data_IF_912330290247
#
_entry.id   IF_912330290247
#
_cell.length_a   1.000
_cell.length_b   1.000
_cell.length_c   1.000
_cell.angle_alpha   90.00
_cell.angle_beta   90.00
_cell.angle_gamma   90.00
#
_symmetry.space_group_name_H-M   'P 1'
#
loop_
_entity.id
_entity.type
_entity.pdbx_description
1 polymer ?
#
# COMPACT_ATOMS: atom_id res chain seq x y z
N UNK A 1 59.56 -0.60 -1.45
CA UNK A 1 58.78 0.91 -2.20
C UNK A 1 57.31 1.14 -2.09
N UNK A 2 56.87 -0.12 -2.18
CA UNK A 2 55.21 -0.10 -1.58
C UNK A 2 54.89 0.17 -0.23
N UNK A 3 55.13 -0.19 0.70
CA UNK A 3 55.05 0.22 1.97
C UNK A 3 55.09 1.59 2.34
N UNK A 4 56.00 2.34 1.73
CA UNK A 4 56.16 3.48 1.87
C UNK A 4 55.28 4.53 1.57
N UNK A 5 54.57 4.14 0.52
CA UNK A 5 53.19 5.41 0.11
C UNK A 5 52.07 5.04 0.82
N UNK A 6 51.66 3.58 1.96
CA UNK A 6 50.50 3.72 2.42
C UNK A 6 51.11 4.09 3.96
N UNK A 7 52.24 4.40 4.19
CA UNK A 7 52.30 5.25 5.49
C UNK A 7 52.45 6.58 5.78
N UNK A 8 52.97 7.32 4.17
CA UNK A 8 52.23 8.44 4.18
C UNK A 8 51.40 9.64 3.97
N UNK A 9 50.45 8.15 3.17
CA UNK A 9 49.38 8.25 3.03
C UNK A 9 48.07 8.47 4.64
N UNK A 10 48.43 7.71 5.19
CA UNK A 10 47.76 7.78 6.75
C UNK A 10 48.12 8.59 7.38
N UNK A 11 49.42 8.85 7.61
CA UNK A 11 50.19 9.52 8.02
C UNK A 11 49.56 11.51 7.76
N UNK A 12 49.40 11.98 6.69
CA UNK A 12 49.15 12.84 5.69
C UNK A 12 47.43 13.24 6.54
N UNK A 13 46.84 12.41 6.21
CA UNK A 13 45.42 12.16 6.94
C UNK A 13 45.10 12.63 8.02
N UNK A 14 45.82 12.08 8.81
CA UNK A 14 46.09 12.12 10.49
C UNK A 14 45.85 13.38 11.08
N UNK A 15 47.47 13.72 9.95
CA UNK A 15 47.70 15.47 10.65
C UNK A 15 46.13 16.28 10.06
N UNK A 16 45.99 16.38 8.66
CA UNK A 16 44.80 16.86 8.41
C UNK A 16 43.49 16.88 9.37
N UNK A 17 43.12 15.60 10.06
CA UNK A 17 42.09 15.31 10.53
C UNK A 17 42.55 16.49 12.41
N UNK A 18 43.86 16.06 12.97
CA UNK A 18 43.82 17.07 13.89
C UNK A 18 44.31 18.49 13.22
N UNK A 19 44.87 18.84 12.30
CA UNK A 19 44.19 20.46 11.92
C UNK A 19 43.15 21.20 11.92
N UNK A 20 41.90 19.91 11.51
CA UNK A 20 40.33 20.14 11.75
C UNK A 20 40.14 20.36 12.67
N UNK A 21 40.44 19.52 13.63
CA UNK A 21 39.98 19.75 14.96
C UNK A 21 40.27 20.64 15.44
N UNK A 22 41.76 20.89 15.59
CA UNK A 22 41.82 22.79 15.94
C UNK A 22 41.39 23.70 15.58
N UNK A 23 40.47 23.76 14.46
CA UNK A 23 40.29 24.74 14.30
C UNK A 23 38.64 24.91 13.89
N UNK A 24 38.10 23.83 14.83
CA UNK A 24 36.63 23.54 15.06
C UNK A 24 36.30 24.73 16.03
N UNK A 25 35.28 25.12 15.72
CA UNK A 25 34.85 26.32 16.81
C UNK A 25 34.27 25.55 18.50
N UNK A 26 34.73 26.41 19.41
CA UNK A 26 34.01 26.06 20.98
C UNK A 26 32.85 27.00 20.99
N UNK A 27 31.67 26.46 20.73
CA UNK A 27 30.27 26.77 20.62
C UNK A 27 29.96 26.99 22.50
N UNK A 28 28.94 27.81 22.82
CA UNK A 28 28.51 27.51 23.52
C UNK A 28 27.46 26.83 24.13
N UNK A 29 26.98 26.34 22.83
CA UNK A 29 25.65 25.52 22.71
C UNK A 29 26.12 24.61 21.78
N UNK A 30 26.20 22.90 21.93
CA UNK A 30 26.67 22.11 20.63
C UNK A 30 25.44 22.02 19.70
N UNK A 31 25.15 22.67 18.95
CA UNK A 31 23.55 22.29 17.59
C UNK A 31 23.72 20.54 17.67
N UNK A 32 22.39 20.61 17.67
CA UNK A 32 21.99 19.26 17.33
C UNK A 32 21.86 18.99 15.62
N UNK A 33 22.73 18.11 15.42
CA UNK A 33 22.77 17.87 13.98
C UNK A 33 22.44 16.07 13.73
N UNK A 34 21.52 16.32 12.31
CA UNK A 34 20.99 15.14 12.02
C UNK A 34 21.60 15.13 10.58
N UNK A 35 22.29 13.87 10.29
CA UNK A 35 22.95 13.39 8.79
C UNK A 35 21.53 12.53 8.64
N UNK A 36 20.86 12.54 7.40
CA UNK A 36 19.51 11.64 7.43
C UNK A 36 20.21 10.69 6.15
N UNK A 37 20.09 9.59 6.22
CA UNK A 37 19.98 8.66 5.38
C UNK A 37 18.35 7.84 5.10
N UNK A 38 17.33 7.71 5.94
CA UNK A 38 16.53 7.53 5.02
C UNK A 38 15.03 8.83 5.83
N UNK A 39 14.51 9.40 5.07
CA UNK A 39 13.30 10.71 5.90
C UNK A 39 12.29 9.57 6.68
N UNK A 40 11.81 8.57 5.95
CA UNK A 40 10.99 8.01 6.66
C UNK A 40 10.73 6.46 6.13
N UNK A 41 10.66 5.39 7.32
CA UNK A 41 11.62 6.46 8.97
C UNK A 41 12.22 6.54 9.25
N UNK A 42 12.86 7.52 10.05
CA UNK A 42 13.88 8.14 10.29
C UNK A 42 14.62 7.14 10.23
N UNK A 43 15.89 7.36 9.34
CA UNK A 43 17.07 6.75 9.63
C UNK A 43 18.53 7.88 9.75
N UNK A 44 19.02 7.78 11.17
CA UNK A 44 20.23 8.81 11.00
C UNK A 44 21.56 7.47 11.35
N UNK A 45 22.73 8.35 10.52
CA UNK A 45 23.92 7.69 10.30
C UNK A 45 24.37 7.74 11.80
N UNK A 46 25.04 6.45 11.64
CA UNK A 46 25.78 5.76 12.82
C UNK A 46 27.22 6.06 12.67
N UNK A 47 28.17 6.05 13.76
CA UNK A 47 29.44 5.39 13.55
C UNK A 47 30.16 6.57 13.22
N UNK A 48 31.46 6.52 12.55
CA UNK A 48 31.95 8.05 11.91
C UNK A 48 31.29 9.35 11.74
N UNK A 49 30.26 9.39 11.12
CA UNK A 49 29.38 10.39 10.94
C UNK A 49 29.13 11.47 12.28
N UNK A 50 28.77 10.46 13.36
CA UNK A 50 28.73 11.03 14.30
C UNK A 50 30.00 11.63 15.38
N UNK A 51 30.95 10.76 14.82
CA UNK A 51 32.45 11.37 15.55
C UNK A 51 32.90 12.97 14.57
N UNK A 52 32.66 12.92 13.63
CA UNK A 52 32.85 14.03 12.50
C UNK A 52 31.86 15.31 13.17
N UNK A 53 30.51 15.30 13.45
CA UNK A 53 29.73 15.80 13.75
C UNK A 53 30.29 16.34 15.63
N UNK A 54 30.98 15.59 16.21
CA UNK A 54 31.40 15.96 17.47
C UNK A 54 32.74 16.97 17.14
N UNK A 55 33.65 16.16 16.50
CA UNK A 55 34.79 16.46 16.05
C UNK A 55 34.33 18.37 15.84
N UNK A 56 33.78 18.78 14.49
CA UNK A 56 33.10 19.89 14.15
C UNK A 56 32.32 20.65 15.22
N UNK A 57 32.23 20.16 16.87
CA UNK A 57 31.53 21.08 17.68
C UNK A 57 30.20 21.29 17.89
N UNK A 58 29.43 20.01 17.16
CA UNK A 58 27.75 19.52 17.14
C UNK A 58 27.42 18.34 18.04
N UNK A 59 26.84 18.13 17.97
CA UNK A 59 25.81 16.88 18.78
C UNK A 59 25.07 16.04 17.80
N UNK A 60 24.60 15.10 17.71
CA UNK A 60 23.87 14.06 17.04
C UNK A 60 22.88 13.41 18.59
N UNK A 61 22.07 12.52 18.11
CA UNK A 61 21.00 12.16 18.95
C UNK A 61 21.73 11.07 19.34
N UNK A 62 21.59 11.07 20.45
CA UNK A 62 22.34 9.18 21.67
C UNK A 62 21.80 7.98 20.67
N UNK A 63 20.79 8.03 20.48
CA UNK A 63 20.35 6.92 19.78
C UNK A 63 20.39 6.82 18.18
N UNK A 64 21.25 6.68 17.44
CA UNK A 64 21.89 6.69 15.75
C UNK A 64 22.25 5.45 15.44
N UNK A 65 21.72 4.64 14.27
CA UNK A 65 22.01 3.62 13.27
C UNK A 65 20.70 2.75 13.39
N UNK A 66 19.74 3.19 13.90
CA UNK A 66 18.29 2.07 14.04
C UNK A 66 17.46 3.31 13.61
N UNK A 67 15.83 2.68 13.36
CA UNK A 67 14.96 3.27 12.87
C UNK A 67 14.31 3.65 14.58
N UNK A 68 14.91 4.97 13.79
CA UNK A 68 14.41 6.12 15.29
C UNK A 68 12.92 6.95 15.54
N UNK A 69 11.99 6.85 16.38
CA UNK A 69 11.18 7.88 16.79
C UNK A 69 11.21 8.72 16.98
N UNK A 70 10.95 10.10 15.94
CA UNK A 70 11.29 11.50 16.03
C UNK A 70 10.88 12.55 17.15
N UNK A 71 9.34 11.53 17.59
CA UNK A 71 8.74 12.20 18.76
C UNK A 71 9.91 12.05 20.08
N UNK A 72 10.77 11.20 19.98
CA UNK A 72 10.96 10.93 21.82
C UNK A 72 13.04 11.89 21.01
N UNK A 73 12.82 12.29 20.02
CA UNK A 73 14.22 12.96 19.78
C UNK A 73 14.41 14.30 20.19
N UNK A 74 15.53 15.08 20.79
CA UNK A 74 16.05 16.92 20.59
C UNK A 74 15.69 16.82 19.12
N UNK A 75 15.30 17.65 18.68
CA UNK A 75 14.83 18.87 17.16
C UNK A 75 15.82 19.43 16.81
N UNK A 76 16.58 18.82 15.28
CA UNK A 76 17.93 18.91 14.79
C UNK A 76 17.62 20.72 14.65
N UNK A 77 18.88 21.54 14.70
CA UNK A 77 19.70 22.56 14.45
C UNK A 77 19.82 22.51 13.38
N UNK A 78 20.51 21.12 12.64
CA UNK A 78 21.20 21.68 11.49
C UNK A 78 20.70 19.96 10.85
N UNK A 79 19.88 20.30 9.57
CA UNK A 79 19.85 18.92 8.74
C UNK A 79 20.50 18.92 7.95
N UNK A 80 21.77 17.66 7.31
CA UNK A 80 22.17 17.27 6.72
C UNK A 80 21.76 16.60 5.77
N UNK A 81 20.86 16.26 4.27
CA UNK A 81 20.32 15.13 3.59
C UNK A 81 21.76 14.35 3.13
N UNK A 82 21.44 13.30 2.98
CA UNK A 82 22.19 12.33 2.50
C UNK A 82 22.00 10.90 2.48
N UNK A 83 20.67 11.09 1.88
CA UNK A 83 19.59 9.90 1.39
C UNK A 83 20.58 8.33 0.47
N UNK A 84 20.82 7.32 1.29
CA UNK A 84 20.92 6.07 0.70
C UNK A 84 20.79 6.08 -0.71
N UNK A 85 21.83 5.61 -1.62
CA UNK A 85 21.58 4.96 -3.08
C UNK A 85 21.48 6.39 -3.74
N UNK A 86 21.11 7.63 -3.48
CA UNK A 86 20.55 8.44 -4.09
C UNK A 86 22.40 9.82 -4.15
N UNK A 87 21.99 10.47 -5.62
CA UNK A 87 23.08 11.34 -5.52
C UNK A 87 22.11 13.13 -5.06
N UNK A 88 22.84 13.57 -4.82
CA UNK A 88 22.15 14.86 -4.47
C UNK A 88 21.59 15.68 -5.37
N UNK A 89 20.92 15.81 -6.74
CA UNK A 89 19.78 16.10 -7.48
C UNK A 89 18.85 15.28 -7.40
N UNK A 90 19.35 13.76 -7.40
CA UNK A 90 17.81 12.91 -7.14
C UNK A 90 17.11 13.07 -5.81
N UNK A 91 18.31 13.45 -4.26
CA UNK A 91 18.02 13.55 -3.18
C UNK A 91 16.81 14.76 -3.12
N UNK A 92 17.33 15.64 -4.11
CA UNK A 92 16.42 17.08 -3.99
C UNK A 92 15.11 16.79 -4.18
N UNK A 93 14.85 16.14 -5.39
CA UNK A 93 13.72 16.13 -6.27
C UNK A 93 12.65 14.89 -5.51
N UNK A 94 13.30 14.07 -5.01
CA UNK A 94 12.52 13.30 -4.01
C UNK A 94 12.13 14.00 -2.87
N UNK A 95 12.91 15.15 -2.17
CA UNK A 95 12.50 16.12 -1.12
C UNK A 95 10.91 17.12 -1.32
N UNK A 96 11.37 17.03 -2.90
CA UNK A 96 10.20 18.19 -3.49
C UNK A 96 8.84 17.26 -3.57
N UNK A 97 8.90 16.00 -3.80
CA UNK A 97 8.37 15.13 -4.76
C UNK A 97 7.07 14.71 -3.51
N UNK A 98 7.57 14.50 -1.98
CA UNK A 98 6.40 13.74 -1.34
C UNK A 98 6.32 14.78 -0.07
N UNK A 99 5.41 15.03 0.75
CA UNK A 99 5.02 15.59 1.87
C UNK A 99 6.02 14.95 2.89
N UNK A 100 6.93 15.95 3.42
CA UNK A 100 7.64 15.81 4.34
C UNK A 100 6.77 15.40 6.01
N UNK A 101 7.90 14.90 6.84
CA UNK A 101 7.21 14.20 7.93
C UNK A 101 7.08 15.54 9.00
N UNK A 102 6.31 15.53 9.97
CA UNK A 102 6.20 16.50 11.36
C UNK A 102 7.18 16.66 11.89
N UNK A 103 8.12 16.15 12.02
CA UNK A 103 9.24 15.80 13.01
C UNK A 103 10.38 17.15 12.05
N UNK A 104 10.19 17.02 10.83
CA UNK A 104 10.99 17.53 9.33
C UNK A 104 10.20 19.45 10.02
N UNK A 105 9.41 19.46 9.65
CA UNK A 105 8.65 20.63 9.37
C UNK A 105 9.07 21.73 11.15
N UNK A 106 8.35 20.65 11.77
CA UNK A 106 8.87 21.63 13.02
C UNK A 106 9.97 21.97 13.66
N UNK A 107 11.11 21.28 12.72
CA UNK A 107 12.45 21.66 13.59
C UNK A 107 13.14 23.04 13.06
N UNK A 108 14.16 23.36 14.03
CA UNK A 108 14.32 24.63 14.01
C UNK A 108 15.69 24.92 12.69
N UNK A 109 16.48 23.53 12.18
CA UNK A 109 16.84 23.63 11.39
C UNK A 109 15.93 24.26 9.88
N UNK A 110 14.83 23.48 9.12
CA UNK A 110 13.91 23.68 8.53
C UNK A 110 13.58 25.60 8.71
N UNK A 111 13.14 25.78 9.90
CA UNK A 111 12.70 27.03 10.23
C UNK A 111 13.70 28.31 9.76
N UNK A 112 15.23 28.00 10.02
CA UNK A 112 16.38 28.76 9.95
C UNK A 112 16.75 28.41 8.23
N UNK A 113 16.27 27.86 7.52
CA UNK A 113 17.13 27.31 6.50
C UNK A 113 18.27 26.19 6.75
N UNK A 114 18.30 25.83 7.86
CA UNK A 114 19.73 25.10 7.42
C UNK A 114 19.36 23.58 7.14
N UNK A 115 18.45 23.20 5.84
CA UNK A 115 18.93 22.24 5.72
C UNK A 115 19.73 22.34 4.50
N UNK A 116 20.53 20.99 4.26
CA UNK A 116 21.81 20.71 3.33
C UNK A 116 21.59 19.66 2.63
N UNK A 117 21.27 19.67 1.45
CA UNK A 117 21.50 18.19 0.57
C UNK A 117 23.04 18.20 0.01
N UNK A 118 23.22 16.97 -0.03
CA UNK A 118 24.44 16.27 -0.14
C UNK A 118 24.46 14.73 -1.24
N UNK A 119 25.38 14.30 -1.74
CA UNK A 119 25.46 13.11 -2.37
C UNK A 119 25.99 12.12 -1.19
N UNK A 120 24.99 11.40 -0.66
CA UNK A 120 25.28 10.52 0.35
C UNK A 120 26.03 9.11 0.17
N UNK A 121 26.31 8.93 -0.79
CA UNK A 121 27.16 7.82 -1.51
C UNK A 121 28.97 7.87 -0.83
N UNK A 122 29.04 9.34 -2.18
CA UNK A 122 30.37 9.70 -2.13
C UNK A 122 30.69 10.59 -0.56
N UNK A 123 29.58 11.01 0.17
CA UNK A 123 30.40 11.64 1.46
C UNK A 123 29.81 10.80 2.94
N UNK A 124 28.58 10.51 3.22
CA UNK A 124 28.45 10.21 4.18
C UNK A 124 28.27 8.80 4.93
N UNK A 125 27.89 7.98 3.90
CA UNK A 125 27.43 6.74 3.98
C UNK A 125 28.38 5.41 3.83
N UNK A 126 29.37 5.41 3.15
CA UNK A 126 30.31 5.04 3.06
C UNK A 126 32.33 5.43 3.28
N UNK A 127 32.64 4.30 3.24
CA UNK A 127 33.91 5.18 4.20
C UNK A 127 34.89 5.20 2.79
N UNK A 128 34.58 6.51 2.61
CA UNK A 128 35.50 6.54 0.99
C UNK A 128 36.81 7.64 1.03
N UNK A 129 37.46 7.67 0.39
CA UNK A 129 38.42 8.98 0.74
C UNK A 129 37.84 10.76 0.95
N UNK A 130 37.03 10.60 0.83
CA UNK A 130 36.35 11.85 0.68
C UNK A 130 35.54 12.64 2.38
N UNK A 131 36.11 11.78 3.38
CA UNK A 131 35.55 11.50 4.39
C UNK A 131 36.19 12.54 5.21
N UNK A 132 37.36 13.31 4.95
CA UNK A 132 37.49 14.03 5.37
C UNK A 132 37.67 15.33 4.85
N UNK A 133 36.95 15.95 3.51
CA UNK A 133 36.36 16.30 2.64
C UNK A 133 34.86 17.17 3.73
N UNK A 134 34.32 16.26 4.10
CA UNK A 134 33.34 15.61 4.56
C UNK A 134 33.37 16.56 6.20
N UNK A 135 34.17 16.05 6.80
CA UNK A 135 34.71 16.78 8.36
C UNK A 135 35.08 17.96 8.16
N UNK A 136 35.82 18.63 6.94
CA UNK A 136 36.00 20.11 6.39
C UNK A 136 35.13 20.76 6.58
N UNK A 137 34.22 20.24 5.33
CA UNK A 137 32.78 21.12 5.30
C UNK A 137 32.07 21.07 6.83
N UNK A 138 31.81 20.33 7.42
CA UNK A 138 31.45 19.88 8.96
C UNK A 138 31.60 21.00 9.92
N UNK A 139 32.98 21.56 10.28
CA UNK A 139 34.02 22.15 10.22
C UNK A 139 33.31 23.57 10.28
N UNK A 140 33.15 23.93 9.00
CA UNK A 140 32.94 25.29 8.59
C UNK A 140 31.24 24.78 8.79
N UNK A 141 30.26 24.48 8.20
CA UNK A 141 28.91 24.24 8.74
C UNK A 141 28.24 24.58 9.89
N UNK A 142 28.72 23.73 10.72
CA UNK A 142 28.47 23.89 12.25
C UNK A 142 28.00 25.40 12.99
N UNK A 143 29.59 25.97 12.93
CA UNK A 143 29.73 27.25 13.85
C UNK A 143 29.05 28.30 13.17
N UNK A 144 29.04 28.24 11.48
CA UNK A 144 27.87 29.57 10.63
C UNK A 144 27.30 28.96 9.60
N UNK A 145 26.49 27.83 9.67
CA UNK A 145 25.62 27.70 9.06
C UNK A 145 24.61 28.12 7.52
N UNK A 146 24.44 29.50 8.04
CA UNK A 146 23.88 31.00 7.27
C UNK A 146 24.86 31.38 6.17
N UNK A 147 25.91 31.57 6.58
CA UNK A 147 27.20 32.06 5.26
C UNK A 147 27.97 30.39 4.42
N UNK A 148 27.76 29.30 4.81
CA UNK A 148 28.30 28.49 4.20
C UNK A 148 28.73 28.36 3.08
N UNK A 149 27.24 28.81 2.07
CA UNK A 149 27.90 29.02 0.58
C UNK A 149 28.62 30.34 0.60
N UNK A 150 29.48 31.18 1.51
CA UNK A 150 30.25 32.07 1.05
C UNK A 150 31.74 31.15 1.34
N UNK A 151 31.52 30.59 2.29
CA UNK A 151 32.19 29.68 2.89
C UNK A 151 33.31 28.85 2.35
N UNK A 152 32.07 27.95 1.78
CA UNK A 152 32.66 26.08 1.17
C UNK A 152 32.52 26.39 -0.28
N UNK A 153 33.47 26.69 -1.35
CA UNK A 153 33.50 26.79 -2.61
C UNK A 153 33.49 25.36 -3.19
N UNK A 154 34.07 24.34 -2.47
CA UNK A 154 34.81 23.03 -3.24
C UNK A 154 34.16 22.23 -2.90
N UNK A 155 33.08 21.99 -1.97
CA UNK A 155 32.36 20.76 -1.43
C UNK A 155 31.05 20.68 -2.20
N UNK A 156 30.46 19.52 -2.62
CA UNK A 156 29.54 19.46 -3.61
C UNK A 156 28.17 19.88 -2.18
N UNK A 157 27.78 20.53 -2.19
CA UNK A 157 26.39 20.51 -1.48
C UNK A 157 25.11 21.67 -1.74
N UNK A 158 24.03 21.40 -1.67
CA UNK A 158 23.23 22.82 -1.87
C UNK A 158 22.11 23.02 -1.03
N UNK A 159 22.06 24.15 -1.05
CA UNK A 159 20.74 24.59 0.39
C UNK A 159 19.96 24.33 -0.35
N UNK A 160 18.54 23.57 0.62
CA UNK A 160 17.35 23.10 0.35
C UNK A 160 16.60 24.01 1.45
N UNK A 161 15.71 25.17 0.32
CA UNK A 161 15.07 25.68 0.81
C UNK A 161 13.96 25.14 0.63
N UNK A 162 13.10 25.18 2.04
CA UNK A 162 11.80 24.34 2.04
C UNK A 162 10.86 25.49 1.36
N UNK A 163 10.83 25.35 0.07
CA UNK A 163 9.49 26.16 -0.58
C UNK A 163 7.97 24.98 -0.09
N UNK A 164 7.37 25.82 0.64
CA UNK A 164 6.02 25.15 0.94
C UNK A 164 5.39 25.11 -0.67
N UNK A 165 4.97 24.05 -1.38
CA UNK A 165 3.92 23.83 -2.17
C UNK A 165 3.08 25.50 -1.83
N UNK A 166 3.12 26.56 -2.15
CA UNK A 166 2.12 27.70 -2.39
C UNK A 166 1.08 27.77 -2.38
N UNK A 167 0.30 27.21 -3.23
CA UNK A 167 -0.78 26.72 -3.55
C UNK A 167 -1.70 25.33 -3.74
N UNK A 168 -0.93 24.25 -4.26
CA UNK A 168 -1.73 22.82 -4.43
C UNK A 168 -1.92 22.08 -2.64
N UNK A 169 -1.31 22.81 -1.93
CA UNK A 169 -1.51 22.01 -0.53
C UNK A 169 -2.32 22.39 0.27
N UNK A 170 -2.87 24.22 0.11
CA UNK A 170 -3.80 24.83 1.13
C UNK A 170 -4.99 24.70 0.35
N UNK A 171 -5.02 24.80 -1.37
CA UNK A 171 -6.16 24.23 -1.97
C UNK A 171 -6.79 23.02 -1.94
N UNK A 172 -5.72 21.42 -1.57
CA UNK A 172 -6.14 20.39 -1.33
C UNK A 172 -6.47 19.96 0.07
N UNK A 173 -6.09 20.99 1.11
CA UNK A 173 -6.63 21.25 2.48
C UNK A 173 -8.42 21.63 2.17
N UNK A 174 -8.60 22.65 1.50
CA UNK A 174 -9.62 23.44 1.68
C UNK A 174 -10.49 22.31 0.42
N UNK A 175 -10.25 21.89 -0.27
CA UNK A 175 -11.05 20.61 -1.18
C UNK A 175 -11.87 19.60 0.18
N UNK A 176 -10.82 19.45 0.82
CA UNK A 176 -10.82 17.78 1.64
C UNK A 176 -11.85 18.86 2.61
N UNK A 177 -11.95 19.77 3.60
CA UNK A 177 -12.65 20.96 4.76
C UNK A 177 -13.89 20.56 3.86
N UNK A 178 -13.98 21.36 2.16
CA UNK A 178 -15.02 21.77 2.12
C UNK A 178 -16.06 20.46 1.45
N UNK A 179 -15.52 19.15 1.24
CA UNK A 179 -16.07 17.69 1.64
C UNK A 179 -16.04 17.07 2.27
N UNK A 180 -15.46 17.44 3.43
CA UNK A 180 -15.96 16.81 4.63
C UNK A 180 -17.32 17.61 5.52
N UNK A 181 -16.78 18.84 5.47
CA UNK A 181 -18.59 19.50 5.59
C UNK A 181 -19.41 19.11 5.29
N UNK A 182 -19.44 19.03 3.72
CA UNK A 182 -20.56 18.26 2.86
C UNK A 182 -21.04 17.41 2.87
N UNK A 183 -19.96 16.17 3.72
CA UNK A 183 -20.17 14.50 4.07
C UNK A 183 -20.89 15.19 5.23
N UNK A 184 -20.71 15.60 6.43
CA UNK A 184 -21.33 15.88 7.41
C UNK A 184 -22.43 16.01 7.47
N UNK A 185 -23.23 16.93 6.43
CA UNK A 185 -24.56 17.01 6.55
C UNK A 185 -25.38 16.62 5.11
N UNK A 186 -24.65 15.38 5.12
CA UNK A 186 -25.51 14.31 3.67
C UNK A 186 -25.93 15.25 2.46
N UNK A 187 -24.73 16.19 2.16
CA UNK A 187 -24.69 16.72 1.05
C UNK A 187 -24.37 15.91 -0.48
N UNK A 188 -25.27 16.07 -1.54
CA UNK A 188 -24.93 15.05 -2.60
C UNK A 188 -23.69 15.25 -3.10
N UNK A 189 -23.44 16.72 -3.15
CA UNK A 189 -22.29 17.38 -3.83
C UNK A 189 -21.46 18.63 -2.88
N UNK A 190 -20.27 19.13 -3.39
CA UNK A 190 -19.84 20.54 -2.67
C UNK A 190 -19.42 21.02 -3.72
N UNK A 191 -19.40 22.63 -3.81
CA UNK A 191 -18.33 23.31 -5.10
C UNK A 191 -16.53 23.20 -4.81
N UNK A 192 -16.04 22.55 -5.61
CA UNK A 192 -14.80 22.43 -4.80
C UNK A 192 -13.77 23.75 -5.61
N UNK A 193 -13.07 24.06 -4.19
CA UNK A 193 -12.82 25.54 -4.21
C UNK A 193 -11.62 25.13 -5.17
N UNK A 194 -11.05 24.64 -5.66
CA UNK A 194 -9.67 24.62 -6.91
C UNK A 194 -10.63 24.88 -8.66
N UNK A 195 -11.76 24.29 -9.07
CA UNK A 195 -12.39 24.25 -9.98
C UNK A 195 -14.06 25.29 -10.37
N UNK A 196 -14.29 25.61 -8.84
CA UNK A 196 -15.72 25.83 -9.22
C UNK A 196 -16.94 25.06 -9.44
N UNK A 197 -16.62 23.79 -9.68
CA UNK A 197 -17.02 22.69 -9.99
C UNK A 197 -18.23 22.12 -8.88
N UNK A 198 -19.20 21.47 -9.07
CA UNK A 198 -20.10 20.98 -8.06
C UNK A 198 -19.57 19.32 -8.08
N UNK A 199 -18.88 19.02 -7.10
CA UNK A 199 -17.91 17.70 -6.98
C UNK A 199 -19.06 16.88 -6.36
N UNK A 200 -19.11 15.55 -6.61
CA UNK A 200 -20.12 14.24 -5.72
C UNK A 200 -19.12 13.59 -4.49
N UNK A 201 -19.84 14.08 -3.32
CA UNK A 201 -19.37 13.70 -1.95
C UNK A 201 -19.16 12.24 -1.87
N UNK A 202 -18.05 11.55 -1.05
CA UNK A 202 -17.95 10.22 -0.64
C UNK A 202 -19.20 9.74 -0.08
N UNK A 203 -19.88 10.71 1.14
CA UNK A 203 -21.25 9.95 1.46
C UNK A 203 -22.13 9.92 0.03
N UNK A 204 -22.53 10.67 -0.68
CA UNK A 204 -23.25 10.13 -1.65
C UNK A 204 -22.88 9.45 -2.71
N UNK A 205 -22.01 9.34 -3.08
CA UNK A 205 -21.12 7.82 -3.46
C UNK A 205 -21.52 6.59 -2.98
N UNK A 206 -21.47 6.46 -2.25
CA UNK A 206 -21.58 5.40 -0.88
C UNK A 206 -22.85 5.33 -0.72
N UNK A 207 -23.69 5.89 -0.67
CA UNK A 207 -25.39 5.65 -0.17
C UNK A 207 -25.49 4.91 -2.19
N UNK A 208 -25.37 5.49 -3.24
CA UNK A 208 -25.19 4.90 -4.63
C UNK A 208 -25.26 3.67 -4.65
N UNK A 209 -24.06 3.50 -4.49
CA UNK A 209 -23.70 2.04 -4.19
C UNK A 209 -22.89 1.51 -5.66
N UNK A 210 -22.22 2.67 -6.29
CA UNK A 210 -22.04 2.10 -7.60
C UNK A 210 -20.80 3.43 -7.26
N UNK A 211 -19.90 3.03 -8.59
CA UNK A 211 -18.81 3.69 -9.20
C UNK A 211 -19.08 3.72 -10.79
N UNK A 212 -19.02 5.35 -10.62
CA UNK A 212 -19.51 5.83 -12.02
C UNK A 212 -18.41 5.86 -13.10
N UNK A 213 -16.79 5.17 -12.55
CA UNK A 213 -16.12 5.06 -13.67
C UNK A 213 -15.16 6.97 -13.70
N UNK A 214 -15.90 8.18 -13.57
CA UNK A 214 -15.58 9.29 -13.89
C UNK A 214 -14.58 9.85 -12.65
N UNK A 215 -13.49 9.18 -12.10
CA UNK A 215 -12.46 9.32 -11.94
C UNK A 215 -12.66 10.81 -10.38
N UNK A 216 -13.81 10.19 -9.44
CA UNK A 216 -14.45 11.24 -8.56
C UNK A 216 -12.94 11.41 -7.92
N UNK A 217 -13.06 13.22 -7.29
CA UNK A 217 -12.06 13.56 -6.30
C UNK A 217 -12.31 12.45 -5.11
N UNK A 218 -13.27 12.04 -4.71
CA UNK A 218 -12.95 11.55 -3.20
C UNK A 218 -13.87 10.35 -3.30
N UNK A 219 -13.46 9.16 -4.45
CA UNK A 219 -14.40 8.13 -4.89
C UNK A 219 -14.09 7.36 -3.47
N UNK A 220 -15.17 7.05 -2.68
CA UNK A 220 -15.08 5.73 -1.70
C UNK A 220 -14.46 4.01 -2.08
N UNK A 221 -14.66 4.22 -3.33
CA UNK A 221 -14.48 2.42 -3.95
C UNK A 221 -13.26 2.61 -5.01
N UNK A 222 -11.95 4.15 -4.66
CA UNK A 222 -11.11 3.66 -5.18
C UNK A 222 -10.57 4.11 -5.88
N UNK A 223 -11.78 4.08 -7.35
CA UNK A 223 -11.56 4.84 -8.55
C UNK A 223 -11.83 2.98 -9.56
N UNK A 224 -12.48 2.22 -8.75
CA UNK A 224 -12.32 0.72 -9.08
C UNK A 224 -13.16 0.13 -10.40
N UNK A 225 -14.14 1.44 -10.74
CA UNK A 225 -14.60 1.37 -12.32
C UNK A 225 -13.90 2.04 -13.01
N UNK A 226 -12.61 3.24 -12.65
CA UNK A 226 -11.97 4.10 -13.98
C UNK A 226 -11.21 2.70 -14.78
N UNK A 227 -10.89 2.89 -16.11
CA UNK A 227 -10.31 2.11 -16.48
C UNK A 227 -8.87 2.50 -16.00
N UNK A 228 -7.61 1.54 -16.23
CA UNK A 228 -6.24 1.45 -15.66
C UNK A 228 -5.48 2.83 -16.55
N UNK A 229 -6.22 2.60 -18.03
CA UNK A 229 -5.02 3.11 -18.38
C UNK A 229 -5.44 5.08 -18.51
N UNK A 230 -6.45 5.24 -17.74
CA UNK A 230 -7.35 6.49 -17.40
C UNK A 230 -7.03 6.69 -16.04
N UNK A 231 -6.44 5.60 -15.01
CA UNK A 231 -5.99 6.33 -14.08
C UNK A 231 -5.04 7.47 -13.31
N UNK A 232 -4.08 7.21 -14.54
CA UNK A 232 -2.71 8.39 -14.01
C UNK A 232 -2.22 7.61 -12.75
N UNK A 233 -0.83 8.64 -12.28
CA UNK A 233 -0.83 8.28 -10.55
C UNK A 233 -1.35 8.69 -9.70
N UNK A 234 -2.60 9.25 -9.54
CA UNK A 234 -3.37 9.60 -8.54
C UNK A 234 -4.56 8.93 -8.11
N UNK A 235 -4.80 7.53 -7.68
CA UNK A 235 -5.70 6.29 -7.23
C UNK A 235 -5.78 6.85 -5.92
N UNK A 236 -7.74 6.77 -5.18
CA UNK A 236 -7.83 7.02 -4.10
C UNK A 236 -7.83 5.61 -3.30
N UNK A 237 -7.24 5.36 -2.27
CA UNK A 237 -7.64 4.65 -1.34
C UNK A 237 -8.75 3.74 -0.68
N UNK A 238 -9.49 2.66 -0.95
CA UNK A 238 -10.59 2.32 0.11
C UNK A 238 -10.02 2.21 0.81
N UNK A 239 -10.14 2.87 2.12
CA UNK A 239 -9.56 2.85 3.60
C UNK A 239 -10.91 2.37 4.19
N UNK A 240 -11.88 2.35 3.73
CA UNK A 240 -13.75 2.23 4.79
C UNK A 240 -14.40 0.56 3.80
N UNK A 241 -14.99 -0.37 4.25
CA UNK A 241 -15.82 -1.41 3.76
C UNK A 241 -16.86 -0.58 2.56
N UNK A 242 -16.77 -0.99 1.12
CA UNK A 242 -17.89 -0.77 0.30
C UNK A 242 -18.65 -1.95 -0.23
N UNK A 243 -19.71 -1.70 -0.47
CA UNK A 243 -20.60 -2.50 -1.24
C UNK A 243 -20.85 -1.78 -2.38
N UNK A 244 -21.04 -2.39 -3.63
CA UNK A 244 -20.79 -2.50 -5.06
C UNK A 244 -22.55 -2.95 -5.60
N UNK A 245 -22.95 -2.78 -6.17
CA UNK A 245 -24.14 -3.11 -6.89
C UNK A 245 -23.75 -3.63 -8.31
N UNK A 246 -24.57 -4.74 -8.98
CA UNK A 246 -24.13 -5.38 -10.50
C UNK A 246 -24.06 -4.12 -11.40
N UNK A 247 -23.57 -4.13 -11.80
CA UNK A 247 -23.60 -2.84 -13.16
C UNK A 247 -24.73 -2.92 -14.10
N UNK A 248 -25.16 -4.02 -14.09
CA UNK A 248 -26.21 -4.44 -14.95
C UNK A 248 -27.33 -5.06 -14.28
N UNK A 249 -28.18 -4.92 -13.73
CA UNK A 249 -28.73 -5.47 -12.55
C UNK A 249 -29.85 -6.89 -13.26
N UNK A 250 -30.26 -6.29 -14.98
CA UNK A 250 -31.01 -7.32 -15.57
C UNK A 250 -30.12 -7.86 -16.63
N UNK A 251 -29.03 -8.03 -17.22
CA UNK A 251 -28.17 -8.99 -17.69
C UNK A 251 -27.43 -9.79 -16.93
N UNK A 252 -27.82 -11.01 -17.84
CA UNK A 252 -26.93 -12.05 -17.35
C UNK A 252 -25.10 -11.92 -17.74
N UNK A 253 -24.62 -12.12 -16.57
CA UNK A 253 -23.66 -11.79 -16.00
C UNK A 253 -22.59 -12.83 -16.68
N UNK A 254 -21.40 -13.09 -16.64
CA UNK A 254 -20.49 -14.02 -17.77
C UNK A 254 -20.69 -15.59 -17.50
N UNK A 255 -20.61 -16.15 -16.36
CA UNK A 255 -20.93 -17.14 -16.29
C UNK A 255 -22.54 -17.75 -16.38
N UNK A 256 -23.26 -16.75 -17.00
CA UNK A 256 -24.49 -17.28 -17.50
C UNK A 256 -25.65 -16.87 -15.98
N UNK A 257 -25.30 -16.10 -14.76
CA UNK A 257 -26.34 -15.92 -13.67
C UNK A 257 -27.14 -14.90 -14.15
N UNK A 258 -28.38 -15.00 -13.72
CA UNK A 258 -29.29 -14.05 -13.82
C UNK A 258 -30.05 -13.69 -12.72
N UNK A 259 -29.74 -12.36 -12.07
CA UNK A 259 -30.93 -11.85 -11.04
C UNK A 259 -32.22 -12.56 -10.60
N UNK A 260 -32.58 -12.98 -9.91
CA UNK A 260 -34.35 -12.93 -9.92
C UNK A 260 -34.71 -11.78 -9.71
N UNK A 261 -35.90 -11.93 -10.48
CA UNK A 261 -37.06 -10.89 -10.49
C UNK A 261 -37.30 -10.08 -9.08
N UNK A 262 -37.84 -8.83 -9.28
CA UNK A 262 -38.24 -7.90 -8.23
C UNK A 262 -39.10 -8.30 -7.10
N UNK A 263 -38.64 -8.87 -5.62
CA UNK A 263 -39.49 -9.14 -5.02
C UNK A 263 -39.68 -10.73 -4.75
N UNK A 264 -38.43 -11.50 -5.72
CA UNK A 264 -38.92 -12.81 -5.57
C UNK A 264 -37.78 -13.50 -4.88
N UNK A 265 -36.83 -12.41 -4.90
CA UNK A 265 -35.86 -12.75 -4.00
C UNK A 265 -35.73 -12.96 -2.27
N UNK A 266 -35.85 -13.73 -1.63
CA UNK A 266 -36.11 -14.30 -0.64
C UNK A 266 -34.65 -14.95 1.11
N UNK A 267 -33.58 -15.03 -0.04
CA UNK A 267 -32.47 -15.72 0.69
C UNK A 267 -31.43 -14.92 -0.30
N UNK A 268 -30.14 -14.72 0.44
CA UNK A 268 -28.88 -13.85 -0.12
C UNK A 268 -27.84 -14.79 0.04
N UNK A 269 -27.21 -15.76 -0.90
CA UNK A 269 -26.24 -16.94 -0.73
C UNK A 269 -25.11 -16.00 -1.12
N UNK A 270 -24.06 -15.89 -0.04
CA UNK A 270 -22.75 -14.99 -0.41
C UNK A 270 -21.69 -15.88 -0.47
N UNK A 271 -20.96 -15.69 -1.49
CA UNK A 271 -19.99 -16.46 -1.87
C UNK A 271 -18.81 -15.76 -1.74
N UNK A 272 -17.69 -16.33 -0.83
CA UNK A 272 -16.48 -16.00 -0.06
C UNK A 272 -16.04 -15.65 -1.29
N UNK A 273 -15.35 -14.64 -2.02
CA UNK A 273 -14.56 -14.57 -3.20
C UNK A 273 -13.36 -14.25 -2.93
N UNK A 274 -12.02 -14.90 -3.35
CA UNK A 274 -10.89 -14.51 -3.22
C UNK A 274 -10.08 -14.18 -4.41
N UNK A 275 -11.08 -14.14 -5.54
CA UNK A 275 -10.90 -13.50 -7.09
C UNK A 275 -9.68 -14.67 -8.01
N UNK A 276 -9.34 -16.10 -6.83
CA UNK A 276 -8.74 -17.22 -7.47
C UNK A 276 -9.77 -18.19 -7.84
N UNK A 277 -8.41 -19.15 -8.38
CA UNK A 277 -9.52 -20.46 -8.88
C UNK A 277 -10.25 -20.96 -8.71
N UNK A 278 -10.06 -21.54 -6.98
CA UNK A 278 -11.55 -22.07 -5.53
C UNK A 278 -11.99 -21.47 -5.88
N UNK A 279 -11.97 -19.91 -5.83
CA UNK A 279 -13.50 -19.43 -5.99
C UNK A 279 -14.63 -19.10 -6.84
N UNK A 280 -13.85 -18.85 -7.74
CA UNK A 280 -14.07 -19.64 -9.52
C UNK A 280 -15.23 -20.86 -9.33
N UNK A 281 -14.03 -21.85 -9.00
CA UNK A 281 -15.29 -23.00 -9.14
C UNK A 281 -16.30 -23.21 -8.33
N UNK A 282 -15.60 -22.83 -6.91
CA UNK A 282 -17.08 -22.55 -5.84
C UNK A 282 -18.34 -21.76 -6.55
N UNK A 283 -18.00 -20.44 -7.07
CA UNK A 283 -18.95 -19.62 -7.37
C UNK A 283 -19.81 -20.16 -9.16
N UNK A 284 -19.16 -21.05 -10.00
CA UNK A 284 -20.02 -21.74 -10.68
C UNK A 284 -20.57 -22.58 -10.33
N UNK A 285 -20.72 -23.74 -9.55
CA UNK A 285 -21.19 -24.73 -8.72
C UNK A 285 -22.47 -23.76 -8.25
N UNK A 286 -22.14 -23.19 -7.86
CA UNK A 286 -23.24 -22.27 -7.01
C UNK A 286 -24.30 -22.14 -7.70
N UNK A 287 -24.06 -21.12 -8.90
CA UNK A 287 -24.72 -20.98 -9.88
C UNK A 287 -25.56 -22.23 -10.42
N UNK A 288 -24.86 -23.10 -10.68
CA UNK A 288 -25.52 -23.91 -11.33
C UNK A 288 -26.79 -24.90 -10.10
N UNK A 289 -26.60 -24.62 -9.33
CA UNK A 289 -27.57 -24.69 -8.04
C UNK A 289 -28.54 -24.09 -7.08
N UNK A 290 -28.10 -22.55 -7.47
CA UNK A 290 -29.36 -21.78 -7.05
C UNK A 290 -30.78 -21.90 -7.28
N UNK A 291 -31.65 -22.04 -5.80
CA UNK A 291 -32.80 -21.34 -6.24
C UNK A 291 -33.60 -20.56 -6.73
N UNK A 292 -34.49 -20.63 -7.69
CA UNK A 292 -35.09 -18.62 -8.06
C UNK A 292 -35.33 -18.03 -7.50
N UNK A 293 -35.71 -17.77 -6.00
CA UNK A 293 -35.54 -17.60 -4.85
C UNK A 293 -34.74 -16.73 -4.27
N UNK A 294 -33.07 -17.61 -4.87
CA UNK A 294 -31.62 -17.06 -4.32
C UNK A 294 -31.05 -15.94 -5.26
N UNK A 295 -30.95 -14.81 -4.29
CA UNK A 295 -29.50 -13.90 -5.01
C UNK A 295 -27.76 -14.20 -4.50
N UNK A 296 -27.13 -14.01 -5.52
CA UNK A 296 -25.60 -14.26 -4.82
C UNK A 296 -25.39 -12.91 -4.86
N UNK A 297 -24.33 -12.48 -3.55
CA UNK A 297 -23.54 -11.51 -3.12
C UNK A 297 -21.96 -11.93 -3.01
N UNK A 298 -21.01 -11.38 -3.71
CA UNK A 298 -19.94 -11.51 -3.38
C UNK A 298 -19.63 -11.35 -2.48
N UNK A 299 -18.31 -11.64 -1.52
CA UNK A 299 -18.02 -10.98 -0.17
C UNK A 299 -16.32 -11.37 -0.23
N UNK A 300 -15.58 -9.91 -0.32
CA UNK A 300 -13.83 -10.09 -0.13
C UNK A 300 -13.64 -9.28 0.99
N UNK A 301 -12.49 -9.53 1.92
CA UNK A 301 -12.15 -8.65 2.90
C UNK A 301 -11.07 -8.02 2.33
N UNK A 302 -10.30 -7.11 2.50
CA UNK A 302 -8.89 -6.38 2.24
C UNK A 302 -8.62 -5.64 3.11
N UNK A 303 -7.25 -5.75 3.43
CA UNK A 303 -6.51 -4.85 4.74
C UNK A 303 -6.29 -3.39 3.58
N UNK A 304 -6.65 -2.36 4.00
CA UNK A 304 -7.00 -0.92 3.93
C UNK A 304 -5.61 -0.18 3.89
N UNK A 305 -4.55 -0.35 4.73
CA UNK A 305 -3.54 -0.20 5.46
C UNK A 305 -2.37 -0.02 4.33
N UNK A 306 -2.78 -1.62 3.66
CA UNK A 306 -1.65 -2.02 2.04
C UNK A 306 -2.28 -2.13 1.27
N UNK A 307 -3.46 -2.14 1.21
CA UNK A 307 -4.67 -1.73 0.34
C UNK A 307 -4.60 -3.50 -0.79
N UNK A 308 -4.31 -4.33 -0.15
CA UNK A 308 -4.48 -5.85 -0.89
C UNK A 308 -5.90 -6.62 0.12
N UNK A 309 -5.79 -7.60 -1.50
CA UNK A 309 -6.42 -8.68 -0.12
C UNK A 309 -5.61 -9.72 0.11
N UNK A 310 -6.21 -10.07 1.41
CA UNK A 310 -4.59 -10.82 2.18
C UNK A 310 -4.36 -12.35 1.56
N UNK A 311 -3.40 -12.75 1.40
CA UNK A 311 -3.09 -14.24 1.24
C UNK A 311 -2.85 -14.08 -0.35
N UNK A 312 -4.39 -13.57 -1.04
CA UNK A 312 -3.90 -14.23 -2.36
C UNK A 312 -3.25 -12.49 -2.96
N UNK A 313 -2.34 -11.77 -2.46
CA UNK A 313 -1.55 -11.05 -2.86
C UNK A 313 -2.06 -10.02 -3.92
N UNK A 314 -3.54 -9.76 -4.32
CA UNK A 314 -3.83 -8.61 -5.20
C UNK A 314 -4.67 -7.88 -4.81
N UNK A 315 -4.67 -6.73 -5.65
CA UNK A 315 -5.25 -5.07 -5.05
C UNK A 315 -7.04 -5.18 -5.37
N UNK A 316 -7.72 -4.53 -4.32
CA UNK A 316 -9.22 -4.60 -4.01
C UNK A 316 -9.48 -4.62 -5.61
N UNK A 317 -9.14 -3.69 -6.44
CA UNK A 317 -9.97 -3.29 -7.88
C UNK A 317 -9.79 -3.86 -8.64
N UNK A 318 -9.11 -5.55 -8.65
CA UNK A 318 -9.04 -6.89 -9.53
C UNK A 318 -10.42 -7.26 -8.78
N UNK A 319 -10.36 -7.23 -7.63
CA UNK A 319 -11.93 -8.48 -7.36
C UNK A 319 -13.31 -7.04 -7.95
N UNK A 320 -13.37 -5.73 -7.93
CA UNK A 320 -14.16 -5.07 -8.66
C UNK A 320 -14.23 -5.11 -9.99
N UNK A 321 -13.29 -5.39 -10.95
CA UNK A 321 -13.07 -5.75 -11.95
C UNK A 321 -13.74 -6.71 -12.02
N UNK A 322 -13.49 -8.30 -11.74
CA UNK A 322 -13.92 -9.45 -11.86
C UNK A 322 -15.59 -9.72 -11.45
N UNK A 323 -15.75 -8.76 -10.40
CA UNK A 323 -17.11 -8.92 -9.82
C UNK A 323 -18.35 -8.15 -11.02
N UNK A 324 -17.85 -7.50 -11.18
CA UNK A 324 -17.78 -6.62 -12.98
C UNK A 324 -18.60 -7.25 -13.94
N UNK A 325 -17.37 -7.95 -14.31
CA UNK A 325 -17.73 -8.93 -15.60
C UNK A 325 -18.51 -10.20 -15.22
N UNK A 326 -17.90 -10.69 -14.02
CA UNK A 326 -19.35 -11.34 -13.46
C UNK A 326 -20.64 -10.78 -13.24
N UNK A 327 -21.07 -9.43 -13.47
CA UNK A 327 -22.12 -9.02 -12.98
C UNK A 327 -23.33 -9.36 -11.52
N UNK A 328 -22.41 -9.46 -10.98
CA UNK A 328 -22.66 -9.74 -9.48
C UNK A 328 -22.24 -8.79 -8.52
N UNK A 329 -23.34 -8.25 -7.24
CA UNK A 329 -22.84 -7.19 -6.08
C UNK A 329 -21.68 -8.42 -5.43
N UNK A 330 -20.87 -7.21 -4.81
CA UNK A 330 -19.72 -7.27 -4.06
C UNK A 330 -19.84 -6.85 -2.94
N UNK A 331 -19.44 -6.56 -1.81
CA UNK A 331 -19.25 -5.99 -0.68
C UNK A 331 -17.46 -6.67 -0.26
N UNK A 332 -16.84 -5.49 -0.52
CA UNK A 332 -15.34 -5.17 0.26
C UNK A 332 -15.41 -5.08 1.57
N UNK A 333 -15.40 -5.81 2.33
CA UNK A 333 -14.57 -5.65 3.69
C UNK A 333 -13.27 -5.36 4.01
N UNK A 334 -13.22 -3.52 4.91
CA UNK A 334 -11.92 -3.21 4.87
C UNK A 334 -11.64 -4.07 6.52
N UNK A 335 -10.66 -4.65 6.55
CA UNK A 335 -10.51 -5.14 7.84
C UNK A 335 -8.33 -4.77 7.73
N UNK A 336 -8.59 -3.41 8.64
CA UNK A 336 -7.33 -2.78 9.08
C UNK A 336 -6.34 -3.92 9.90
N UNK A 337 -5.07 -3.75 9.92
CA UNK A 337 -4.06 -4.59 10.44
C UNK A 337 -4.19 -4.78 11.94
N UNK A 338 -4.28 -6.13 12.74
CA UNK A 338 -4.76 -6.36 14.35
C UNK A 338 -6.18 -6.22 14.11
N UNK A 339 -7.54 -6.05 13.25
CA UNK A 339 -8.55 -6.12 13.35
C UNK A 339 -9.18 -7.35 13.63
N UNK A 340 -10.16 -7.34 14.13
CA UNK A 340 -11.31 -8.69 14.28
C UNK A 340 -11.81 -9.15 13.23
N UNK A 341 -11.18 -10.08 12.86
CA UNK A 341 -12.00 -10.68 11.39
C UNK A 341 -13.17 -11.01 11.80
N UNK A 342 -13.58 -11.42 12.68
CA UNK A 342 -14.47 -12.36 12.76
C UNK A 342 -15.81 -11.59 13.29
N UNK A 343 -15.57 -10.17 13.96
CA UNK A 343 -16.33 -9.08 14.30
C UNK A 343 -17.30 -8.63 13.13
N UNK A 344 -15.91 -7.99 12.32
CA UNK A 344 -15.73 -7.63 10.90
C UNK A 344 -16.99 -8.03 9.86
N UNK A 345 -16.25 -9.04 9.48
CA UNK A 345 -17.53 -9.90 8.55
C UNK A 345 -18.53 -10.34 9.18
N UNK A 346 -19.13 -10.64 10.39
CA UNK A 346 -20.38 -10.87 10.85
C UNK A 346 -21.10 -9.30 10.96
N UNK A 347 -20.67 -8.28 11.11
CA UNK A 347 -21.15 -6.70 10.99
C UNK A 347 -21.33 -6.72 9.12
N UNK A 348 -20.55 -7.23 8.43
CA UNK A 348 -20.96 -6.76 6.80
C UNK A 348 -22.02 -7.68 6.57
N UNK A 349 -22.23 -9.26 7.02
CA UNK A 349 -23.17 -9.81 6.80
C UNK A 349 -24.26 -9.12 7.49
N UNK A 350 -24.29 -8.97 8.72
CA UNK A 350 -25.64 -8.11 9.24
C UNK A 350 -26.48 -7.19 8.37
N UNK A 351 -24.87 -6.25 7.86
CA UNK A 351 -25.25 -4.60 7.21
C UNK A 351 -25.76 -5.13 6.16
N UNK A 352 -25.22 -6.16 5.01
CA UNK A 352 -25.82 -6.73 4.07
C UNK A 352 -27.53 -6.47 4.09
N UNK A 353 -27.59 -7.81 4.60
CA UNK A 353 -29.26 -7.55 4.91
C UNK A 353 -29.95 -6.67 5.80
N UNK A 354 -29.43 -5.45 6.41
CA UNK A 354 -30.19 -4.32 7.10
C UNK A 354 -30.40 -3.17 6.09
N UNK A 355 -29.26 -2.85 5.13
CA UNK A 355 -28.99 -1.66 4.16
C UNK A 355 -28.87 -1.87 3.43
N UNK A 356 -28.06 -2.76 2.65
CA UNK A 356 -27.69 -3.11 1.25
C UNK A 356 -28.51 -3.86 0.08
N UNK A 357 -29.18 -5.03 0.90
CA UNK A 357 -29.68 -5.77 0.01
C UNK A 357 -31.33 -5.35 -0.43
N UNK A 358 -32.12 -6.29 -1.17
CA UNK A 358 -33.60 -5.00 -1.50
C UNK A 358 -34.56 -5.41 -0.62
N UNK A 359 -34.73 -4.33 -0.35
CA UNK A 359 -35.98 -3.66 0.99
C UNK A 359 -37.25 -4.50 0.37
N UNK A 360 -37.21 -5.56 0.02
CA UNK A 360 -38.28 -7.04 0.13
C UNK A 360 -38.37 -7.82 1.15
N UNK A 361 -37.29 -7.21 1.55
CA UNK A 361 -36.62 -8.46 2.83
C UNK A 361 -36.14 -10.08 2.53
N UNK A 362 -34.65 -9.94 3.10
CA UNK A 362 -34.31 -11.38 2.72
C UNK A 362 -33.51 -11.35 3.90
N UNK A 363 -32.71 -12.63 4.31
CA UNK A 363 -32.31 -13.10 5.01
C UNK A 363 -30.80 -13.98 4.27
N UNK A 364 -29.75 -13.95 4.96
CA UNK A 364 -28.47 -14.97 4.44
C UNK A 364 -29.05 -16.51 4.82
N UNK A 365 -29.19 -17.06 3.57
CA UNK A 365 -29.38 -18.34 3.20
C UNK A 365 -28.75 -19.31 3.40
N UNK A 366 -27.35 -18.72 2.83
CA UNK A 366 -25.90 -19.48 3.27
C UNK A 366 -24.85 -18.62 2.87
N UNK A 367 -23.23 -19.09 3.66
CA UNK A 367 -22.02 -18.76 3.12
C UNK A 367 -21.83 -20.12 2.37
N UNK A 368 -21.04 -19.90 0.85
CA UNK A 368 -19.96 -20.54 0.35
C UNK A 368 -18.73 -20.26 0.39
N UNK A 369 -18.03 -21.47 0.85
CA UNK A 369 -16.84 -21.37 0.77
C UNK A 369 -15.99 -22.23 -0.21
N UNK A 370 -15.21 -21.56 -0.95
CA UNK A 370 -14.08 -22.75 -2.12
C UNK A 370 -13.10 -23.55 -1.20
N UNK A 371 -13.20 -24.02 0.11
CA UNK A 371 -12.32 -24.89 0.38
C UNK A 371 -12.64 -26.16 -0.13
N UNK A 372 -11.13 -26.74 -0.43
CA UNK A 372 -11.09 -28.00 -1.14
C UNK A 372 -10.90 -29.29 0.00
N UNK A 373 -10.57 -29.67 0.87
CA UNK A 373 -10.20 -30.69 2.21
C UNK A 373 -9.62 -30.89 2.97
N UNK A 374 -9.06 -29.39 3.66
CA UNK A 374 -8.11 -28.77 4.80
C UNK A 374 -9.11 -28.75 6.01
N UNK A 375 -9.13 -30.47 6.97
CA UNK A 375 -9.92 -30.20 7.61
C UNK A 375 -10.33 -28.92 8.83
N UNK A 376 -8.90 -28.54 8.99
CA UNK A 376 -8.52 -27.69 9.89
C UNK A 376 -9.55 -26.21 9.56
N UNK A 377 -9.32 -25.55 8.34
CA UNK A 377 -9.87 -24.64 8.14
C UNK A 377 -11.33 -24.85 8.26
N UNK A 378 -11.93 -25.52 7.46
CA UNK A 378 -13.12 -25.84 7.63
C UNK A 378 -13.98 -25.86 8.97
N UNK A 379 -13.10 -26.90 10.38
CA UNK A 379 -13.79 -26.61 11.57
C UNK A 379 -13.23 -25.59 12.19
N UNK A 380 -12.72 -24.61 11.96
CA UNK A 380 -12.72 -23.03 12.24
C UNK A 380 -13.53 -22.55 11.63
N UNK A 381 -14.40 -22.63 10.53
CA UNK A 381 -15.31 -22.05 9.36
C UNK A 381 -16.60 -22.72 10.14
N UNK A 382 -16.57 -23.71 10.44
CA UNK A 382 -17.92 -24.68 11.23
C UNK A 382 -18.57 -23.59 12.55
N UNK A 383 -17.15 -23.51 13.39
CA UNK A 383 -17.24 -22.92 14.63
C UNK A 383 -17.96 -21.30 14.46
N UNK A 384 -17.36 -20.60 13.64
CA UNK A 384 -16.84 -19.32 13.66
C UNK A 384 -18.68 -18.84 13.13
N UNK A 385 -19.25 -19.14 12.07
CA UNK A 385 -20.04 -19.28 11.22
C UNK A 385 -21.79 -19.65 11.59
N UNK A 386 -20.94 -20.78 12.73
CA UNK A 386 -22.47 -21.66 13.10
C UNK A 386 -23.57 -21.25 13.07
N UNK A 387 -23.95 -20.32 13.40
CA UNK A 387 -25.40 -19.57 12.79
C UNK A 387 -26.03 -19.28 11.36
N UNK A 388 -24.83 -19.90 10.52
CA UNK A 388 -25.49 -20.20 9.34
C UNK A 388 -25.04 -20.83 9.07
N UNK A 389 -26.18 -21.47 7.51
CA UNK A 389 -25.41 -22.26 6.95
C UNK A 389 -24.40 -23.07 6.14
N UNK A 390 -23.49 -22.93 5.88
CA UNK A 390 -22.73 -23.31 5.28
C UNK A 390 -22.37 -24.41 4.15
N UNK A 391 -21.94 -23.93 3.11
CA UNK A 391 -21.97 -24.95 1.64
C UNK A 391 -20.44 -24.52 0.92
N UNK A 392 -19.79 -25.85 0.90
CA UNK A 392 -18.60 -26.46 0.39
C UNK A 392 -18.43 -26.66 -0.84
N UNK A 393 -19.28 -26.19 -1.76
CA UNK A 393 -19.42 -26.97 -3.14
C UNK A 393 -18.13 -27.80 -3.55
N UNK A 394 -16.64 -27.56 -3.22
CA UNK A 394 -15.66 -28.36 -3.64
C UNK A 394 -14.80 -29.04 -3.12
N UNK A 395 -15.58 -29.55 -1.53
CA UNK A 395 -15.14 -30.05 -0.74
C UNK A 395 -14.92 -31.58 -0.92
N UNK A 396 -13.88 -32.45 -0.46
CA UNK A 396 -13.63 -33.77 -1.39
C UNK A 396 -13.72 -33.99 -2.39
N UNK A 397 -13.87 -33.05 -3.24
CA UNK A 397 -13.65 -33.81 -4.67
C UNK A 397 -12.56 -33.71 -5.63
N UNK A 398 -11.84 -34.98 -6.20
CA UNK A 398 -10.67 -35.42 -6.50
C UNK A 398 -10.01 -33.87 -7.82
N UNK A 399 -9.14 -33.58 -7.23
CA UNK A 399 -8.24 -32.52 -7.94
C UNK A 399 -8.21 -32.64 -9.12
N UNK A 400 -7.23 -34.08 -9.66
CA UNK A 400 -7.60 -34.65 -10.96
C UNK A 400 -8.09 -34.91 -11.70
N UNK A 401 -8.90 -35.78 -11.33
CA UNK A 401 -10.06 -36.24 -12.31
C UNK A 401 -11.12 -35.41 -12.54
N UNK A 402 -11.61 -34.30 -11.84
CA UNK A 402 -12.53 -33.25 -11.82
C UNK A 402 -12.47 -32.06 -11.60
N UNK A 403 -11.66 -31.53 -10.51
CA UNK A 403 -11.16 -29.97 -10.08
C UNK A 403 -10.58 -29.43 -11.57
N UNK A 404 -9.40 -29.60 -11.73
CA UNK A 404 -8.66 -29.30 -12.98
C UNK A 404 -8.99 -29.36 -14.07
N UNK A 405 -9.58 -30.39 -14.55
CA UNK A 405 -10.35 -30.59 -15.89
C UNK A 405 -11.60 -29.43 -16.15
N UNK A 406 -12.55 -29.41 -14.97
CA UNK A 406 -13.73 -28.20 -14.68
C UNK A 406 -12.68 -27.11 -14.55
N UNK A 407 -11.87 -26.35 -13.93
CA UNK A 407 -11.67 -25.34 -14.10
C UNK A 407 -10.44 -25.33 -15.76
N UNK A 408 -10.23 -25.65 -16.20
CA UNK A 408 -10.09 -25.68 -17.89
C UNK A 408 -10.99 -25.46 -18.86
N UNK A 409 -12.29 -26.06 -18.36
CA UNK A 409 -13.54 -25.89 -19.36
C UNK A 409 -13.97 -24.47 -18.81
N UNK A 410 -13.96 -24.56 -17.63
CA UNK A 410 -14.64 -23.16 -17.35
C UNK A 410 -13.66 -22.37 -17.98
N UNK A 411 -12.24 -21.43 -18.09
CA UNK A 411 -11.31 -20.88 -18.78
C UNK A 411 -11.53 -20.67 -20.16
N UNK A 412 -12.15 -22.03 -20.84
CA UNK A 412 -12.46 -21.85 -22.18
C UNK A 412 -13.71 -21.48 -22.28
N UNK A 413 -14.94 -21.52 -21.78
CA UNK A 413 -16.22 -21.59 -21.74
C UNK A 413 -16.32 -20.02 -21.93
N UNK A 414 -15.75 -19.45 -20.52
CA UNK A 414 -16.25 -17.99 -19.99
C UNK A 414 -15.12 -17.53 -20.17
N UNK A 415 -14.12 -17.45 -20.96
CA UNK A 415 -12.95 -16.83 -21.68
C UNK A 415 -12.06 -16.14 -20.43
N UNK A 416 -11.54 -16.96 -19.90
CA UNK A 416 -10.73 -17.08 -18.32
C UNK A 416 -9.71 -17.14 -18.27
N UNK A 417 -8.76 -16.92 -17.91
CA UNK A 417 -7.38 -17.31 -17.51
C UNK A 417 -6.76 -17.12 -16.39
N UNK A 418 -5.80 -18.18 -15.79
CA UNK A 418 -5.88 -17.78 -14.40
C UNK A 418 -4.15 -17.96 -14.53
N UNK A 419 -3.81 -17.04 -13.43
CA UNK A 419 -2.23 -16.63 -13.25
C UNK A 419 -1.95 -16.55 -12.25
N UNK A 420 -0.54 -17.10 -11.92
CA UNK A 420 0.01 -16.82 -10.14
C UNK A 420 -0.26 -15.10 -9.64
N UNK A 421 -0.81 -15.31 -8.39
CA UNK A 421 -0.68 -14.15 -7.58
C UNK A 421 0.35 -13.86 -6.42
N UNK A 422 0.69 -15.36 -5.84
CA UNK A 422 1.61 -15.47 -5.04
C UNK A 422 2.24 -16.78 -5.45
N UNK A 423 3.34 -17.11 -5.33
CA UNK A 423 4.32 -18.29 -5.47
C UNK A 423 5.39 -18.23 -4.50
N UNK A 424 5.41 -19.20 -3.79
CA UNK A 424 6.45 -19.89 -2.58
C UNK A 424 7.54 -20.35 -4.04
N UNK A 425 8.75 -18.87 -3.55
CA UNK A 425 9.71 -19.18 -5.04
C UNK A 425 10.66 -20.40 -4.24
N UNK A 426 10.52 -21.23 -2.97
CA UNK A 426 11.66 -22.02 -2.13
C UNK A 426 11.14 -23.30 -2.77
N UNK A 427 9.69 -23.67 -3.26
CA UNK A 427 8.96 -24.63 -3.58
C UNK A 427 8.49 -24.67 -5.01
N UNK A 428 8.58 -23.28 -5.70
CA UNK A 428 8.32 -23.28 -7.50
C UNK A 428 9.36 -22.74 -8.08
N UNK A 429 10.86 -22.82 -8.10
CA UNK A 429 11.76 -22.40 -8.80
C UNK A 429 11.21 -22.31 -10.42
N UNK A 430 11.37 -21.06 -10.71
CA UNK A 430 11.47 -20.72 -12.25
C UNK A 430 9.73 -20.39 -12.79
N UNK A 431 8.57 -20.01 -11.36
CA UNK A 431 7.42 -19.52 -11.85
C UNK A 431 7.43 -18.11 -11.23
N UNK A 432 6.76 -17.08 -11.62
CA UNK A 432 6.81 -15.54 -11.63
C UNK A 432 5.01 -15.19 -11.14
N UNK A 433 4.79 -14.33 -10.06
CA UNK A 433 3.71 -13.61 -10.26
C UNK A 433 3.61 -13.23 -11.48
N UNK A 434 2.02 -13.77 -11.80
CA UNK A 434 1.77 -13.13 -13.33
C UNK A 434 1.71 -14.17 -14.36
N UNK A 435 2.67 -15.38 -13.84
CA UNK A 435 2.61 -16.33 -14.86
C UNK A 435 1.51 -17.32 -15.05
N UNK A 436 1.03 -17.78 -16.55
CA UNK A 436 -0.49 -18.56 -16.51
C UNK A 436 -0.24 -19.76 -15.52
N UNK A 437 -1.19 -20.35 -14.63
CA UNK A 437 -1.37 -21.16 -14.26
C UNK A 437 -1.29 -22.69 -15.21
N UNK A 438 -0.67 -23.59 -15.01
CA UNK A 438 -0.70 -25.00 -15.52
C UNK A 438 -0.45 -26.17 -14.69
N UNK A 439 -1.34 -26.89 -14.26
CA UNK A 439 -1.21 -28.25 -13.45
C UNK A 439 -0.14 -28.83 -13.79
N UNK A 440 0.18 -28.93 -14.99
CA UNK A 440 1.12 -29.82 -15.57
C UNK A 440 2.60 -29.64 -15.64
N UNK A 441 3.24 -28.30 -15.71
CA UNK A 441 3.86 -27.20 -15.27
C UNK A 441 4.43 -27.49 -13.77
N UNK A 442 3.25 -28.29 -12.77
CA UNK A 442 3.78 -28.30 -11.32
C UNK A 442 4.75 -29.54 -10.73
N UNK A 443 6.22 -29.54 -10.24
CA UNK A 443 6.62 -30.92 -9.66
C UNK A 443 5.48 -31.45 -9.28
N UNK A 444 5.88 -32.74 -9.41
CA UNK A 444 4.95 -33.47 -8.79
C UNK A 444 4.79 -33.70 -7.26
N UNK A 445 5.84 -33.36 -6.66
CA UNK A 445 5.78 -33.11 -5.20
C UNK A 445 4.84 -31.62 -4.31
N UNK A 446 4.42 -30.94 -5.57
CA UNK A 446 3.54 -29.83 -5.03
C UNK A 446 1.92 -29.80 -5.21
N UNK A 447 0.99 -30.02 -4.16
CA UNK A 447 -0.14 -29.84 -4.73
C UNK A 447 -0.98 -28.94 -5.89
N UNK A 448 -1.07 -29.78 -6.99
CA UNK A 448 -1.86 -29.10 -7.91
C UNK A 448 -2.86 -27.85 -8.06
N UNK A 449 -3.81 -27.93 -6.84
CA UNK A 449 -4.38 -26.43 -6.34
C UNK A 449 -3.65 -25.96 -5.25
N UNK A 450 -2.71 -26.03 -4.76
CA UNK A 450 -1.91 -24.75 -3.90
C UNK A 450 -2.53 -25.03 -2.36
N UNK A 451 -2.70 -25.92 -1.99
CA UNK A 451 -3.62 -25.80 -0.88
C UNK A 451 -3.05 -25.77 0.48
N UNK A 452 -1.60 -26.21 0.39
CA UNK A 452 -0.56 -26.42 1.50
C UNK A 452 0.56 -24.83 1.45
N UNK A 453 -0.32 -23.75 0.61
CA UNK A 453 0.36 -22.16 0.49
C UNK A 453 1.68 -22.28 -0.48
N UNK A 454 1.71 -23.49 -1.39
CA UNK A 454 3.26 -23.21 -2.47
C UNK A 454 2.33 -21.45 -3.42
N UNK A 455 1.67 -21.62 -3.48
CA UNK A 455 1.08 -20.72 -4.37
C UNK A 455 -0.41 -20.04 -4.54
N UNK A 456 -0.92 -18.79 -4.73
CA UNK A 456 -1.94 -18.80 -4.69
C UNK A 456 -2.23 -17.95 -6.24
N UNK A 457 -3.54 -17.87 -6.83
CA UNK A 457 -4.01 -17.43 -7.83
C UNK A 457 -5.02 -16.46 -8.61
N UNK A 458 -4.81 -15.54 -9.69
CA UNK A 458 -5.98 -14.65 -9.77
C UNK A 458 -6.53 -15.25 -11.19
N UNK A 459 -8.22 -15.11 -11.51
CA UNK A 459 -8.99 -15.71 -12.19
C UNK A 459 -8.68 -14.05 -13.13
N UNK A 460 -8.34 -13.85 -14.54
CA UNK A 460 -8.38 -13.00 -15.37
C UNK A 460 -9.44 -13.07 -16.52
N UNK A 461 -10.46 -12.12 -16.41
CA UNK A 461 -11.60 -12.56 -17.76
C UNK A 461 -11.28 -11.37 -19.04
N UNK A 462 -11.16 -11.97 -19.80
CA UNK A 462 -10.79 -11.14 -21.23
C UNK A 462 -12.32 -10.31 -21.21
N UNK A 463 -11.37 -8.98 -21.55
CA UNK A 463 -12.89 -7.92 -21.96
C UNK A 463 -13.75 -7.92 -22.81
#
# INVERSE_FOLDING_TARGET
>A
LHRTTSYNVCYTKLLRQAQLQAKAAVLPRKPIVYIVEWLQPLFIVKGWAAEMVEIAGGAMPRESGKILDPTQLEPADIIVVALCGLDRDVAKKELQSKPLPEWWLKSPAVKNGHVFVVDGNQMFNRPTNRLLDALEWLVQLIPAPENITEISKTFPFERYVHVAPPEERSLQDEINAAHEAACAAKQARYDDPATGYGVFTAWYLAERQVCCGNRCRHCPFGHANVPIENLGDKVNNMTSSVFLKAPKPMAKGRLGYLKPSRGKAKEIIVVFWSGGKDSFLALHETIQSLNDDQEIVLLTTFNPDSNVVPVQNIPPRTIVEQASILNLPLYLVALPTGADYNSLVKNALKDLVISKMPKSGGKIGGLVFGDLHLSDVKDWRDTTFAEFQLHNPLWHRDMHKDLIPLLTQLCVTYRAQVAYSAVDQTLLHGLQVGDIYESRKLPSSVDPMGENGEFHTVVLFEK
#
